data_IF_880435630033
#
_entry.id   IF_880435630033
#
_cell.length_a   1.000
_cell.length_b   1.000
_cell.length_c   1.000
_cell.angle_alpha   90.00
_cell.angle_beta   90.00
_cell.angle_gamma   90.00
#
_symmetry.space_group_name_H-M   'P 1'
#
loop_
_entity.id
_entity.type
_entity.pdbx_description
1 polymer ?
#
# COMPACT_ATOMS: atom_id res chain seq x y z
N UNK A 1 -25.16 10.00 -25.55
CA UNK A 1 -23.67 10.36 -26.54
C UNK A 1 -23.41 11.38 -26.26
N UNK A 2 -22.23 11.84 -25.47
CA UNK A 2 -21.91 12.87 -25.47
C UNK A 2 -20.18 12.70 -25.73
N UNK A 3 -19.61 13.02 -26.63
CA UNK A 3 -18.50 13.48 -27.04
C UNK A 3 -17.35 13.92 -26.04
N UNK A 4 -16.41 13.66 -25.89
CA UNK A 4 -15.12 14.22 -24.97
C UNK A 4 -14.48 14.71 -26.13
N UNK A 5 -13.98 15.94 -26.14
CA UNK A 5 -13.25 16.80 -26.57
C UNK A 5 -12.40 16.93 -26.01
N UNK A 6 -11.45 16.30 -26.96
CA UNK A 6 -9.49 16.58 -26.78
C UNK A 6 -9.32 17.98 -26.74
N UNK A 7 -8.72 18.45 -25.97
CA UNK A 7 -7.71 20.26 -26.85
C UNK A 7 -6.59 19.26 -26.57
N UNK A 8 -6.27 19.09 -27.66
CA UNK A 8 -4.46 18.96 -27.98
C UNK A 8 -3.84 20.47 -28.14
N UNK A 9 -3.06 20.75 -26.71
CA UNK A 9 -2.07 22.28 -27.33
C UNK A 9 -1.05 21.79 -27.01
N UNK A 10 0.39 22.16 -28.42
CA UNK A 10 1.23 21.91 -28.52
C UNK A 10 2.12 22.97 -27.82
N UNK A 11 3.08 22.95 -27.54
CA UNK A 11 4.13 23.54 -27.16
C UNK A 11 4.56 23.73 -25.36
N UNK A 12 5.64 22.76 -24.89
CA UNK A 12 5.95 23.30 -23.51
C UNK A 12 4.64 23.62 -22.09
N UNK A 13 3.58 23.05 -21.90
CA UNK A 13 3.06 23.06 -21.20
C UNK A 13 2.56 21.68 -20.35
N UNK A 14 2.68 21.31 -19.24
CA UNK A 14 2.06 20.36 -18.69
C UNK A 14 0.70 19.86 -19.37
N UNK A 15 0.25 18.82 -19.88
CA UNK A 15 -1.21 18.46 -20.28
C UNK A 15 -2.06 18.07 -19.06
N UNK A 16 -2.83 18.76 -18.55
CA UNK A 16 -3.81 18.22 -17.44
C UNK A 16 -4.96 17.66 -18.07
N UNK A 17 -5.20 16.39 -18.11
CA UNK A 17 -5.96 15.57 -18.66
C UNK A 17 -7.37 15.29 -17.81
N UNK A 18 -8.42 16.06 -18.20
CA UNK A 18 -9.31 15.65 -17.21
C UNK A 18 -10.41 14.77 -17.53
N UNK A 19 -11.27 14.09 -16.75
CA UNK A 19 -11.84 13.27 -16.68
C UNK A 19 -12.73 13.19 -15.39
N UNK A 20 -14.34 12.83 -15.19
CA UNK A 20 -15.17 12.41 -14.47
C UNK A 20 -15.29 11.44 -13.69
N UNK A 21 -14.58 10.36 -14.05
CA UNK A 21 -14.13 8.78 -13.36
C UNK A 21 -13.16 8.33 -14.35
N UNK A 22 -12.21 8.00 -13.68
CA UNK A 22 -10.90 7.43 -13.58
C UNK A 22 -11.11 5.91 -14.65
N UNK A 23 -10.39 5.72 -15.72
CA UNK A 23 -10.77 4.42 -16.40
C UNK A 23 -9.42 3.50 -16.40
N UNK A 24 -9.57 2.32 -16.43
CA UNK A 24 -8.10 1.54 -16.55
C UNK A 24 -7.25 1.66 -17.99
N UNK A 25 -7.97 2.30 -18.64
CA UNK A 25 -7.19 3.12 -19.70
C UNK A 25 -6.48 4.09 -19.78
N UNK A 26 -6.98 5.41 -19.25
CA UNK A 26 -6.01 6.15 -18.64
C UNK A 26 -5.00 5.85 -17.65
N UNK A 27 -5.20 4.78 -16.42
CA UNK A 27 -4.42 4.47 -15.66
C UNK A 27 -3.07 4.08 -16.14
N UNK A 28 -3.46 3.26 -17.56
CA UNK A 28 -2.30 2.42 -18.23
C UNK A 28 -1.26 3.43 -18.83
N UNK A 29 -1.80 4.74 -19.71
CA UNK A 29 -1.40 6.23 -20.32
C UNK A 29 -0.50 6.36 -19.41
N UNK A 30 -1.08 6.48 -17.92
CA UNK A 30 0.05 7.51 -17.16
C UNK A 30 1.04 6.67 -16.88
N UNK A 31 0.73 4.99 -16.53
CA UNK A 31 1.78 4.41 -16.49
C UNK A 31 3.07 4.87 -17.58
N UNK A 32 2.08 4.54 -18.72
CA UNK A 32 3.51 4.80 -20.27
C UNK A 32 4.42 6.20 -20.05
N UNK A 33 3.24 6.90 -19.82
CA UNK A 33 4.28 7.96 -19.81
C UNK A 33 5.08 8.36 -18.45
N UNK A 34 4.82 7.75 -17.42
CA UNK A 34 5.67 7.56 -16.46
C UNK A 34 7.21 6.49 -16.77
N UNK A 35 6.99 5.19 -17.38
CA UNK A 35 7.69 4.72 -17.99
C UNK A 35 8.98 5.19 -18.73
N UNK A 36 8.03 6.25 -20.23
CA UNK A 36 8.88 7.45 -20.49
C UNK A 36 10.14 7.95 -19.88
N UNK A 37 10.04 8.30 -18.93
CA UNK A 37 10.76 9.39 -18.14
C UNK A 37 11.90 8.25 -17.88
N UNK A 38 12.00 6.96 -17.76
CA UNK A 38 12.68 6.31 -17.27
C UNK A 38 13.60 6.37 -17.82
N UNK A 39 15.08 6.50 -16.67
CA UNK A 39 16.49 6.28 -17.30
C UNK A 39 16.94 4.67 -17.03
N UNK A 40 18.06 4.60 -17.75
CA UNK A 40 18.49 3.20 -17.44
C UNK A 40 19.26 3.38 -15.62
N UNK A 41 19.19 2.48 -15.11
CA UNK A 41 19.86 2.39 -13.61
C UNK A 41 20.13 0.78 -13.34
N UNK A 42 20.83 0.94 -12.54
CA UNK A 42 21.37 -0.37 -11.88
C UNK A 42 20.31 -0.93 -10.69
N UNK A 43 19.51 -0.83 -10.50
CA UNK A 43 17.84 -0.99 -10.01
C UNK A 43 17.09 -0.97 -10.12
N UNK A 44 16.11 -2.28 -10.10
CA UNK A 44 14.85 -2.09 -10.28
C UNK A 44 13.98 -1.32 -9.79
N UNK A 45 13.18 0.03 -10.99
CA UNK A 45 12.31 1.10 -9.77
C UNK A 45 11.16 0.65 -9.91
N UNK A 46 10.54 0.83 -8.45
CA UNK A 46 9.07 0.46 -7.88
C UNK A 46 8.13 1.59 -9.19
N UNK A 47 6.92 0.74 -9.29
CA UNK A 47 5.73 2.19 -9.99
C UNK A 47 4.68 2.79 -8.30
N UNK A 48 4.31 3.76 -8.69
CA UNK A 48 3.89 4.50 -6.99
C UNK A 48 2.89 5.63 -7.75
N UNK A 49 1.42 5.15 -6.86
CA UNK A 49 0.73 5.82 -7.36
C UNK A 49 0.10 7.04 -5.91
N UNK A 50 0.33 8.13 -6.05
CA UNK A 50 0.18 9.36 -5.24
C UNK A 50 -1.54 9.86 -5.53
N UNK A 51 -2.17 9.71 -4.74
CA UNK A 51 -3.74 10.40 -4.78
C UNK A 51 -3.56 11.74 -3.91
N UNK A 52 -3.82 12.74 -4.78
CA UNK A 52 -3.87 14.10 -3.49
C UNK A 52 -5.76 14.38 -3.33
N UNK A 53 -5.55 14.53 -2.27
CA UNK A 53 -7.35 14.65 -1.68
C UNK A 53 -7.57 16.03 -1.33
N UNK A 54 -9.07 16.30 -1.62
CA UNK A 54 -9.40 17.60 -1.20
C UNK A 54 -10.68 17.60 -0.50
N UNK A 55 -10.91 18.48 0.55
CA UNK A 55 -12.06 18.89 0.83
C UNK A 55 -12.30 17.51 2.26
N UNK A 56 -11.22 17.52 2.45
CA UNK A 56 -11.13 16.28 4.07
C UNK A 56 -10.76 16.97 5.04
N UNK A 57 -11.14 17.08 6.26
CA UNK A 57 -10.67 17.72 7.37
C UNK A 57 -9.75 16.56 7.96
N UNK A 58 -8.32 16.52 8.03
CA UNK A 58 -7.69 15.44 8.93
C UNK A 58 -7.82 16.34 10.06
N UNK A 59 -7.55 17.32 10.70
CA UNK A 59 -8.03 17.67 11.97
C UNK A 59 -9.21 17.31 12.73
N UNK A 60 -10.26 16.88 12.08
CA UNK A 60 -11.37 16.03 12.64
C UNK A 60 -10.95 14.86 13.00
N UNK A 61 -9.66 14.08 12.86
CA UNK A 61 -10.12 12.71 13.09
C UNK A 61 -10.21 12.02 11.78
N UNK A 62 -9.85 12.30 10.45
CA UNK A 62 -9.71 11.73 9.23
C UNK A 62 -8.42 11.07 9.47
N UNK A 63 -8.19 10.05 10.14
CA UNK A 63 -6.98 8.89 10.05
C UNK A 63 -7.49 7.26 9.59
N UNK A 64 -6.76 6.97 8.63
CA UNK A 64 -7.02 5.57 8.34
C UNK A 64 -5.89 5.15 8.17
N UNK A 65 -5.57 3.76 8.19
CA UNK A 65 -4.91 2.40 7.95
C UNK A 65 -5.35 1.74 7.61
N UNK A 66 -5.08 1.47 6.36
CA UNK A 66 -5.64 -0.59 5.59
C UNK A 66 -5.04 -0.84 5.24
N UNK A 67 -5.21 -2.19 4.86
CA UNK A 67 -4.53 -3.29 3.89
C UNK A 67 -5.38 -3.52 3.07
N UNK A 68 -4.80 -3.60 1.63
CA UNK A 68 -5.45 -3.13 0.72
C UNK A 68 -4.78 -4.77 -0.02
N UNK A 69 -5.47 -5.66 -0.71
CA UNK A 69 -4.75 -7.04 -1.15
C UNK A 69 -5.30 -6.67 -2.71
N UNK A 70 -3.63 -6.80 -3.53
CA UNK A 70 -3.42 -6.57 -4.60
C UNK A 70 -4.02 -7.81 -5.82
N UNK A 71 -4.43 -7.58 -6.44
CA UNK A 71 -4.70 -8.59 -7.66
C UNK A 71 -3.68 -9.42 -7.86
N UNK A 72 -2.75 -8.51 -8.31
CA UNK A 72 -1.35 -8.47 -9.15
C UNK A 72 -0.10 -8.85 -7.97
N UNK A 73 0.39 -9.86 -8.09
CA UNK A 73 1.70 -10.19 -6.93
C UNK A 73 2.48 -8.74 -7.73
N UNK A 74 3.62 -8.24 -6.86
CA UNK A 74 4.41 -7.68 -6.95
C UNK A 74 5.40 -8.29 -7.17
N UNK A 75 7.26 -8.14 -8.10
CA UNK A 75 8.06 -8.90 -8.27
C UNK A 75 8.45 -9.25 -6.86
N UNK A 76 8.31 -8.38 -6.18
CA UNK A 76 9.29 -8.37 -4.80
C UNK A 76 7.88 -8.73 -3.57
N UNK A 77 7.80 -9.82 -2.78
CA UNK A 77 6.20 -9.75 -2.00
C UNK A 77 6.70 -8.84 -0.68
N UNK A 78 5.71 -8.65 -0.24
CA UNK A 78 5.68 -8.07 1.57
C UNK A 78 6.39 -9.05 2.31
N UNK A 79 7.43 -8.75 3.04
CA UNK A 79 7.85 -9.56 4.25
C UNK A 79 6.54 -9.78 5.29
N UNK A 80 6.29 -10.69 5.90
CA UNK A 80 5.65 -11.33 6.82
C UNK A 80 6.19 -11.70 8.18
N UNK A 81 6.00 -10.93 9.37
CA UNK A 81 6.82 -12.04 10.46
C UNK A 81 5.40 -12.50 11.16
N UNK A 82 5.45 -13.31 11.66
CA UNK A 82 4.46 -14.31 12.60
C UNK A 82 5.23 -14.54 13.91
N UNK A 83 4.37 -13.76 15.43
CA UNK A 83 3.91 -13.88 16.38
C UNK A 83 3.25 -14.98 16.43
N UNK A 84 3.44 -16.53 16.88
CA UNK A 84 2.83 -17.64 17.60
C UNK A 84 3.45 -18.41 18.12
N UNK A 85 2.66 -19.11 19.13
CA UNK A 85 3.02 -20.09 20.02
C UNK A 85 2.73 -21.59 19.55
N UNK A 86 3.13 -22.88 19.84
CA UNK A 86 2.76 -24.11 19.51
C UNK A 86 2.34 -24.29 18.12
N UNK A 87 1.35 -25.38 18.28
CA UNK A 87 1.00 -26.01 16.64
C UNK A 87 0.80 -24.63 15.52
N UNK A 88 0.27 -23.38 16.03
CA UNK A 88 0.31 -22.21 15.00
C UNK A 88 1.80 -21.65 14.77
N UNK A 89 2.56 -21.79 16.24
CA UNK A 89 4.05 -21.45 15.60
C UNK A 89 4.91 -22.72 14.19
N UNK A 90 4.29 -23.68 14.35
CA UNK A 90 4.75 -24.64 13.60
C UNK A 90 3.94 -24.52 12.42
N UNK A 91 2.54 -24.55 12.36
CA UNK A 91 2.15 -24.24 10.94
C UNK A 91 2.57 -23.11 10.09
N UNK A 92 2.90 -21.83 11.00
CA UNK A 92 3.53 -20.94 10.29
C UNK A 92 4.93 -21.20 9.72
N UNK A 93 5.67 -21.90 9.83
CA UNK A 93 6.45 -22.20 9.51
C UNK A 93 7.00 -22.90 8.53
N UNK A 94 6.08 -24.32 8.50
CA UNK A 94 5.79 -24.90 7.66
C UNK A 94 4.70 -24.24 5.99
N UNK A 95 3.86 -23.23 6.62
CA UNK A 95 3.60 -22.31 5.45
C UNK A 95 4.49 -21.34 4.74
N UNK A 96 5.59 -21.52 4.92
CA UNK A 96 7.21 -20.99 4.93
C UNK A 96 7.02 -18.87 5.08
N UNK A 97 6.51 -18.77 6.21
CA UNK A 97 6.22 -17.30 6.63
C UNK A 97 8.11 -17.16 6.89
N UNK A 98 8.15 -16.01 6.45
CA UNK A 98 9.70 -15.38 6.33
C UNK A 98 10.60 -15.27 7.81
N UNK A 99 9.61 -15.08 9.29
CA UNK A 99 10.16 -14.94 10.15
C UNK A 99 8.89 -15.58 10.91
N UNK A 100 9.41 -16.38 12.10
CA UNK A 100 8.49 -16.98 13.63
C UNK A 100 8.71 -16.54 14.63
N UNK A 101 8.11 -15.69 15.67
CA UNK A 101 8.32 -15.24 16.85
C UNK A 101 7.83 -16.12 17.87
N UNK A 102 8.47 -16.40 18.51
CA UNK A 102 7.77 -17.39 19.99
C UNK A 102 7.62 -16.21 20.89
N UNK A 103 6.90 -16.13 22.06
CA UNK A 103 6.78 -15.43 23.06
C UNK A 103 8.12 -14.44 24.02
N UNK A 104 9.05 -15.96 24.16
CA UNK A 104 10.07 -15.49 24.81
C UNK A 104 10.89 -14.94 23.70
N UNK A 105 11.20 -14.92 22.67
CA UNK A 105 11.54 -13.97 21.21
C UNK A 105 11.02 -12.46 21.64
N UNK A 106 9.60 -12.53 21.56
CA UNK A 106 9.51 -10.92 21.97
C UNK A 106 10.03 -10.64 22.70
N UNK A 107 9.31 -10.85 24.26
CA UNK A 107 9.95 -10.55 25.54
C UNK A 107 11.33 -10.10 25.34
N UNK A 108 12.16 -10.66 25.09
CA UNK A 108 13.93 -10.44 24.59
C UNK A 108 13.63 -8.86 23.36
N UNK A 109 12.94 -8.72 23.26
CA UNK A 109 12.85 -8.15 21.49
C UNK A 109 12.31 -6.73 22.36
N UNK A 110 11.81 -6.85 23.30
CA UNK A 110 10.96 -5.81 24.29
C UNK A 110 12.36 -5.09 25.01
N UNK A 111 13.67 -6.02 25.32
CA UNK A 111 14.39 -5.13 26.25
C UNK A 111 15.39 -4.84 25.40
N UNK A 112 15.88 -5.36 24.17
CA UNK A 112 16.68 -4.40 23.00
C UNK A 112 15.77 -3.58 21.79
N UNK A 113 15.83 -2.41 22.50
CA UNK A 113 14.71 -1.32 21.63
C UNK A 113 15.65 -1.37 19.54
N UNK A 114 16.88 -1.63 19.60
CA UNK A 114 18.09 -1.56 18.83
C UNK A 114 17.43 -2.98 17.87
N UNK A 115 17.48 -3.87 18.45
CA UNK A 115 17.20 -5.18 17.69
C UNK A 115 15.39 -5.51 17.19
N UNK A 116 14.90 -4.89 18.19
CA UNK A 116 13.78 -4.53 17.63
C UNK A 116 12.91 -3.55 16.51
N UNK A 117 13.83 -1.93 16.40
CA UNK A 117 13.92 -1.33 15.58
C UNK A 117 14.35 -1.94 13.85
N UNK A 118 15.40 -3.04 14.15
CA UNK A 118 15.71 -3.37 12.96
C UNK A 118 15.06 -4.42 12.64
N UNK A 119 13.89 -5.69 13.53
CA UNK A 119 13.41 -6.54 13.00
C UNK A 119 11.80 -5.26 12.04
N UNK A 120 11.41 -4.46 12.99
CA UNK A 120 10.29 -3.64 12.71
C UNK A 120 10.54 -3.23 11.40
N UNK A 121 12.34 -2.66 10.90
CA UNK A 121 12.00 -2.36 9.42
C UNK A 121 12.04 -3.02 8.67
N UNK A 122 12.52 -4.46 9.04
CA UNK A 122 12.69 -5.80 8.27
C UNK A 122 11.71 -6.29 7.33
N UNK A 123 10.30 -6.12 8.40
CA UNK A 123 9.06 -6.89 7.94
C UNK A 123 8.06 -5.66 7.57
N UNK A 124 7.08 -5.76 6.68
CA UNK A 124 6.35 -5.07 6.38
C UNK A 124 4.80 -5.57 7.02
N UNK A 125 4.47 -6.61 7.28
CA UNK A 125 3.66 -6.99 7.99
C UNK A 125 3.85 -7.99 9.14
N UNK A 126 2.74 -7.50 9.98
CA UNK A 126 3.10 -8.75 11.29
C UNK A 126 1.82 -9.16 11.71
N UNK A 127 1.67 -10.79 11.63
CA UNK A 127 0.62 -11.19 12.33
C UNK A 127 0.60 -11.84 13.60
N UNK A 128 -0.32 -11.51 14.69
CA UNK A 128 -0.06 -12.09 15.30
C UNK A 128 -1.29 -13.33 15.97
N UNK A 129 -0.93 -14.56 17.13
CA UNK A 129 -1.66 -15.26 17.51
C UNK A 129 -2.75 -14.23 18.60
N UNK A 130 -4.33 -14.49 18.97
CA UNK A 130 -4.75 -13.78 19.47
C UNK A 130 -4.56 -13.86 20.92
N UNK A 131 -3.89 -14.67 21.62
CA UNK A 131 -3.32 -14.81 23.32
C UNK A 131 -2.13 -14.29 22.62
N UNK A 132 -1.41 -13.44 22.23
CA UNK A 132 -0.15 -13.27 22.72
C UNK A 132 -0.27 -11.13 22.12
N UNK A 133 -1.16 -11.10 21.49
CA UNK A 133 -1.72 -10.00 21.11
C UNK A 133 -1.59 -9.09 22.37
N UNK A 134 -1.61 -8.87 23.84
CA UNK A 134 -1.91 -8.31 25.09
C UNK A 134 0.02 -8.22 24.93
N UNK A 135 0.62 -9.59 25.19
CA UNK A 135 2.15 -9.50 25.46
C UNK A 135 3.06 -8.17 24.06
N UNK A 136 2.22 -8.51 22.92
CA UNK A 136 3.30 -8.09 22.03
C UNK A 136 2.58 -6.30 22.56
N UNK A 137 1.24 -6.09 21.99
CA UNK A 137 0.78 -4.63 22.54
C UNK A 137 2.08 -3.85 23.86
N UNK A 138 2.05 -4.84 25.25
CA UNK A 138 2.78 -3.92 25.94
C UNK A 138 4.44 -3.79 25.59
N UNK A 139 5.17 -4.74 24.94
CA UNK A 139 6.72 -5.06 24.53
C UNK A 139 6.97 -4.60 23.83
N UNK A 140 5.91 -4.26 22.06
CA UNK A 140 6.76 -3.65 20.95
C UNK A 140 5.33 -2.34 20.34
N UNK A 141 4.40 -2.61 21.22
CA UNK A 141 3.52 -1.27 20.29
C UNK A 141 3.72 -0.42 20.79
N UNK A 142 4.83 0.54 21.86
CA UNK A 142 5.37 1.77 21.38
C UNK A 142 6.14 2.01 20.08
N UNK A 143 6.70 0.80 19.66
CA UNK A 143 7.81 0.46 18.10
C UNK A 143 6.72 0.68 16.92
N UNK A 144 5.57 0.07 16.93
CA UNK A 144 4.96 -0.92 16.20
C UNK A 144 3.71 0.17 16.07
N UNK A 145 3.19 0.89 16.52
CA UNK A 145 2.00 1.95 16.80
C UNK A 145 1.98 2.90 15.52
N UNK A 146 3.37 3.84 15.97
CA UNK A 146 3.60 5.20 15.14
C UNK A 146 4.01 4.46 13.90
N UNK A 147 4.68 3.76 13.44
CA UNK A 147 4.96 3.11 12.20
C UNK A 147 3.61 2.74 11.52
N UNK A 148 2.73 2.59 12.16
CA UNK A 148 1.50 1.92 11.68
C UNK A 148 1.46 0.32 11.56
N UNK A 149 2.45 -0.23 11.81
CA UNK A 149 2.84 -1.81 11.77
C UNK A 149 2.04 -2.52 12.80
N UNK A 150 1.38 -2.29 13.47
CA UNK A 150 0.88 -3.37 14.39
C UNK A 150 0.01 -4.12 13.72
N UNK A 151 0.26 -5.46 14.74
CA UNK A 151 0.13 -6.72 14.12
C UNK A 151 -1.38 -6.59 14.25
N UNK A 152 -1.73 -8.11 12.78
CA UNK A 152 -3.04 -8.39 12.58
C UNK A 152 -3.54 -9.72 13.41
N UNK A 153 -4.64 -9.55 14.49
CA UNK A 153 -5.23 -10.77 15.07
C UNK A 153 -5.28 -12.04 14.15
N UNK A 154 -5.00 -12.74 14.35
CA UNK A 154 -4.83 -14.47 13.60
C UNK A 154 -5.89 -15.49 14.47
N UNK A 155 -6.76 -15.66 14.33
CA UNK A 155 -7.80 -16.28 15.20
C UNK A 155 -7.12 -18.02 15.05
N UNK A 156 -7.20 -18.73 16.49
CA UNK A 156 -6.09 -20.08 16.76
C UNK A 156 -6.54 -21.25 15.38
N UNK A 157 -7.89 -20.73 15.20
CA UNK A 157 -8.27 -22.03 14.11
C UNK A 157 -8.56 -21.65 12.65
N UNK A 158 -7.85 -20.51 12.80
CA UNK A 158 -7.87 -20.30 11.07
C UNK A 158 -6.79 -20.53 10.09
N UNK A 159 -6.42 -20.92 8.82
CA UNK A 159 -5.72 -21.20 7.67
C UNK A 159 -4.72 -19.99 8.12
N UNK A 160 -3.54 -20.33 8.06
CA UNK A 160 -2.27 -19.30 8.54
C UNK A 160 -2.16 -19.06 7.12
N UNK A 161 -1.69 -20.16 6.24
CA UNK A 161 -1.28 -20.02 5.00
C UNK A 161 -2.16 -18.82 4.08
N UNK A 162 -3.67 -18.88 3.88
CA UNK A 162 -4.53 -17.99 3.44
C UNK A 162 -3.92 -16.75 3.95
N UNK A 163 -3.56 -16.59 4.74
CA UNK A 163 -3.32 -15.01 5.79
C UNK A 163 -2.15 -14.76 5.01
N UNK A 164 -1.19 -15.78 5.62
CA UNK A 164 0.32 -15.44 4.57
C UNK A 164 0.11 -14.78 3.32
N UNK A 165 -0.09 -15.87 2.31
CA UNK A 165 -0.74 -15.35 0.85
C UNK A 165 -1.41 -14.00 0.91
N UNK A 166 -2.29 -14.00 1.40
CA UNK A 166 -3.19 -12.94 1.86
C UNK A 166 -2.24 -11.18 1.77
N UNK A 167 -1.64 -11.64 2.94
CA UNK A 167 -0.58 -9.84 2.98
C UNK A 167 0.50 -10.19 2.15
N UNK A 168 1.46 -11.44 1.83
CA UNK A 168 2.24 -11.26 0.53
C UNK A 168 1.88 -10.58 -0.50
N UNK A 169 0.78 -10.25 -0.62
CA UNK A 169 0.04 -9.85 -2.25
C UNK A 169 -0.90 -8.58 -1.88
N UNK A 170 -0.13 -8.19 -0.66
CA UNK A 170 -1.22 -6.67 0.26
C UNK A 170 -0.25 -5.83 0.21
N UNK A 171 -0.69 -4.38 0.33
CA UNK A 171 0.21 -3.16 0.78
C UNK A 171 -0.64 -2.71 1.63
N UNK A 172 0.21 -1.59 2.53
CA UNK A 172 -0.85 -0.87 3.91
C UNK A 172 -0.51 0.35 3.34
N UNK A 173 -2.07 1.05 2.90
CA UNK A 173 -2.53 2.29 3.03
C UNK A 173 -2.67 3.16 3.68
N UNK A 174 -2.10 4.47 4.21
CA UNK A 174 -2.39 5.28 5.30
C UNK A 174 -2.28 6.49 5.14
N UNK A 175 -3.29 7.13 5.87
CA UNK A 175 -3.18 8.49 6.26
C UNK A 175 -3.51 9.29 7.68
N UNK A 176 -2.44 9.93 7.53
CA UNK A 176 -2.15 10.67 9.28
C UNK A 176 -2.41 11.98 9.32
N UNK A 177 -1.66 12.91 8.46
CA UNK A 177 -1.92 14.38 8.90
C UNK A 177 -1.38 15.05 7.08
N UNK A 178 -1.27 14.45 6.21
CA UNK A 178 -1.49 14.55 4.98
C UNK A 178 -2.46 14.37 4.09
N UNK A 179 -3.24 15.45 3.12
CA UNK A 179 -4.04 15.65 2.20
C UNK A 179 -3.62 14.35 0.81
N UNK A 180 -2.54 13.30 1.19
CA UNK A 180 -1.87 13.00 0.43
C UNK A 180 -1.55 11.71 0.65
N UNK A 181 -1.75 10.37 -0.25
CA UNK A 181 -1.76 8.94 -0.11
C UNK A 181 -0.68 8.65 -1.43
N UNK A 182 0.06 7.81 -0.54
CA UNK A 182 1.16 7.34 -1.53
C UNK A 182 1.44 5.82 -1.55
N UNK A 183 1.33 4.97 -2.68
CA UNK A 183 1.70 3.25 -2.21
C UNK A 183 2.40 2.50 -3.37
N UNK A 184 2.54 1.71 -3.72
CA UNK A 184 3.45 1.08 -4.28
C UNK A 184 2.11 0.10 -5.04
N UNK A 185 1.96 0.33 -6.17
CA UNK A 185 1.78 -0.69 -7.35
C UNK A 185 2.07 -1.61 -7.76
N UNK A 186 3.52 -1.65 -8.26
CA UNK A 186 3.83 -2.89 -8.95
C UNK A 186 5.64 -2.37 -9.41
N UNK A 187 5.84 -2.85 -10.24
CA UNK A 187 7.52 -2.86 -10.87
C UNK A 187 7.59 -2.07 -11.92
N UNK A 188 8.99 -1.70 -12.39
CA UNK A 188 8.58 -1.35 -13.96
C UNK A 188 9.05 -2.52 -14.86
N UNK A 189 9.03 -3.85 -14.19
CA UNK A 189 9.24 -5.40 -15.24
C UNK A 189 8.02 -5.94 -14.84
N UNK A 190 6.90 -5.21 -14.41
CA UNK A 190 5.75 -5.91 -14.78
C UNK A 190 5.08 -5.43 -15.82
N UNK A 191 3.94 -6.01 -16.05
CA UNK A 191 3.30 -4.97 -17.43
C UNK A 191 2.17 -4.68 -16.82
N UNK A 192 1.93 -3.30 -17.51
CA UNK A 192 1.01 -2.09 -18.01
C UNK A 192 -0.33 -2.40 -17.35
N UNK A 193 -1.09 -3.38 -17.97
CA UNK A 193 -2.24 -3.78 -17.72
C UNK A 193 -2.52 -4.18 -15.73
N UNK A 194 -1.45 -5.18 -15.82
CA UNK A 194 -1.37 -5.45 -14.39
C UNK A 194 -1.08 -4.88 -13.12
N UNK A 195 -0.32 -3.70 -13.47
CA UNK A 195 0.10 -2.59 -12.85
C UNK A 195 -1.67 -1.76 -12.81
N UNK A 196 -2.03 -1.72 -13.88
CA UNK A 196 -3.25 -0.25 -13.55
C UNK A 196 -4.25 -1.61 -13.00
N UNK A 197 -4.16 -2.80 -12.88
CA UNK A 197 -5.70 -3.40 -12.68
C UNK A 197 -4.82 -3.27 -10.62
N UNK A 198 -4.16 -3.14 -10.12
CA UNK A 198 -3.37 -3.30 -9.32
C UNK A 198 -3.75 -1.89 -8.49
N UNK A 199 -3.68 -0.64 -9.57
CA UNK A 199 -3.96 1.26 -9.06
C UNK A 199 -5.34 0.49 -9.10
N UNK A 200 -6.13 0.17 -9.80
CA UNK A 200 -7.86 0.49 -9.99
C UNK A 200 -8.21 -0.47 -8.28
N UNK A 201 -7.62 -1.34 -7.70
CA UNK A 201 -7.87 -1.82 -6.86
C UNK A 201 -8.10 -0.90 -5.60
N UNK A 202 -6.46 -0.55 -5.88
CA UNK A 202 -6.29 0.86 -4.45
C UNK A 202 -6.98 1.77 -4.54
N UNK A 203 -7.71 2.27 -6.04
CA UNK A 203 -8.43 3.41 -6.52
C UNK A 203 -9.74 2.93 -5.71
N UNK A 204 -10.43 2.30 -5.88
CA UNK A 204 -11.68 1.46 -6.14
C UNK A 204 -12.07 1.51 -4.56
N UNK A 205 -10.79 0.70 -3.62
CA UNK A 205 -11.21 0.59 -2.34
C UNK A 205 -11.19 1.80 -1.52
N UNK A 206 -10.62 2.90 -1.72
CA UNK A 206 -10.32 3.97 -0.74
C UNK A 206 -11.24 4.81 -1.83
N UNK A 207 -12.16 5.05 -2.95
CA UNK A 207 -13.57 5.36 -3.08
C UNK A 207 -14.47 5.49 -1.71
N UNK A 208 -14.67 3.74 -1.20
CA UNK A 208 -15.56 3.36 -0.38
C UNK A 208 -14.79 4.13 1.00
N UNK A 209 -13.80 4.47 1.11
CA UNK A 209 -13.66 4.97 2.65
C UNK A 209 -13.53 6.24 2.43
N UNK A 210 -13.80 7.22 1.43
CA UNK A 210 -13.97 8.69 1.64
C UNK A 210 -15.35 8.90 1.93
N UNK A 211 -15.90 9.69 2.49
CA UNK A 211 -17.02 10.85 2.84
C UNK A 211 -17.89 11.05 1.70
N UNK A 212 -16.89 11.67 1.00
CA UNK A 212 -17.98 11.90 -0.92
C UNK A 212 -17.05 11.25 -1.53
N UNK A 213 -16.80 9.85 -1.60
CA UNK A 213 -16.08 9.14 -2.68
C UNK A 213 -15.14 9.85 -3.50
N UNK A 214 -15.66 9.87 -4.58
CA UNK A 214 -14.60 11.12 -6.06
C UNK A 214 -14.73 12.03 -5.78
N UNK A 215 -15.65 12.65 -5.25
CA UNK A 215 -15.23 14.07 -5.10
C UNK A 215 -14.09 14.52 -4.15
N UNK A 216 -13.69 13.61 -3.48
CA UNK A 216 -12.94 13.57 -2.56
C UNK A 216 -11.46 13.71 -3.54
N UNK A 217 -10.94 13.26 -4.28
CA UNK A 217 -9.87 13.31 -5.07
C UNK A 217 -9.46 14.08 -6.04
N UNK A 218 -8.25 14.64 -5.87
CA UNK A 218 -8.27 16.36 -6.45
C UNK A 218 -7.54 15.45 -7.85
N UNK A 219 -6.70 14.76 -7.66
CA UNK A 219 -5.78 14.65 -8.69
C UNK A 219 -5.25 13.22 -8.27
N UNK A 220 -4.71 12.17 -9.48
CA UNK A 220 -4.12 11.17 -9.83
C UNK A 220 -2.76 11.39 -9.94
N UNK A 221 -1.36 10.24 -9.36
CA UNK A 221 0.02 10.86 -10.15
C UNK A 221 0.98 9.46 -10.21
N UNK A 222 1.20 8.73 -10.92
CA UNK A 222 1.81 7.82 -11.19
C UNK A 222 3.29 8.45 -11.61
N UNK A 223 4.40 7.68 -10.97
CA UNK A 223 5.58 7.48 -10.89
C UNK A 223 6.37 6.67 -10.24
N UNK A 224 8.02 6.63 -11.80
CA UNK A 224 8.54 5.85 -11.15
C UNK A 224 9.61 6.12 -10.05
N UNK A 225 10.28 5.52 -8.89
CA UNK A 225 10.72 5.56 -7.89
C UNK A 225 11.98 7.23 -8.34
N UNK A 226 12.58 7.41 -9.52
CA UNK A 226 13.76 8.39 -9.60
C UNK A 226 12.86 9.19 -10.64
N UNK A 227 11.69 8.64 -11.69
CA UNK A 227 11.61 9.37 -12.96
C UNK A 227 10.45 10.88 -12.10
N UNK A 228 10.04 11.12 -13.49
CA UNK A 228 8.99 12.32 -13.31
C UNK A 228 7.89 12.27 -13.08
N UNK A 229 6.77 12.69 -12.14
CA UNK A 229 5.09 12.55 -12.28
C UNK A 229 4.47 12.44 -13.21
N UNK A 230 3.75 11.32 -14.30
CA UNK A 230 2.86 11.57 -14.47
C UNK A 230 1.29 12.08 -13.60
N UNK A 231 0.59 12.99 -14.72
CA UNK A 231 -0.32 13.61 -13.76
C UNK A 231 -1.72 13.55 -14.66
N UNK A 232 -2.61 13.00 -13.70
CA UNK A 232 -4.05 12.72 -14.08
C UNK A 232 -4.77 14.07 -13.24
N UNK A 233 -5.51 15.22 -13.39
CA UNK A 233 -6.54 15.97 -12.75
C UNK A 233 -7.60 15.98 -12.92
N UNK A 234 -8.41 15.37 -11.67
CA UNK A 234 -10.31 14.76 -11.49
C UNK A 234 -10.79 16.69 -11.78
N UNK A 235 -11.56 16.79 -12.62
CA UNK A 235 -12.39 17.86 -12.61
C UNK A 235 -13.90 17.10 -11.88
N UNK A 236 -14.31 17.60 -11.01
CA UNK A 236 -15.82 17.48 -10.70
C UNK A 236 -16.26 18.45 -11.37
N UNK A 237 -17.65 18.32 -12.01
CA UNK A 237 -18.47 19.20 -12.35
C UNK A 237 -19.22 19.73 -11.62
N UNK A 238 -19.49 20.67 -11.38
CA UNK A 238 -20.70 21.03 -10.36
C UNK A 238 -21.61 20.89 -10.68
#
# INVERSE_FOLDING_TARGET
>A
MMQSQIITLNDNKWEIKVFDMVNESEIVALIQEAKKSEKERKFKESLELYITLKDIDVKKGFAFNEVIQLPNQMSKPAAVCVMAEGDMGLKAKDAKADEVLDNDKVTKLAEDKRASRKLINKYDFFLADTKLMPVVGKSLGQLLGPRGKMPTPVPFNAPIESFLSRFKTSIRVRVKNSLSISCKIGDTTMDEHQVAANAMAVINNLKTKFPNGDKNIRKYMVKTTMGKAANLVHKVTK
#
